data_IF_036767374204
#
_entry.id   IF_036767374204
#
_cell.length_a   1.000
_cell.length_b   1.000
_cell.length_c   1.000
_cell.angle_alpha   90.00
_cell.angle_beta   90.00
_cell.angle_gamma   90.00
#
_symmetry.space_group_name_H-M   'P 1'
#
loop_
_entity.id
_entity.type
_entity.pdbx_description
1 polymer ?
#
# COMPACT_ATOMS: atom_id res chain seq x y z
N UNK A 1 31.24 14.77 -15.85
CA UNK A 1 31.33 13.46 -15.27
C UNK A 1 29.96 12.90 -14.34
N UNK A 2 29.34 11.57 -15.07
CA UNK A 2 28.34 11.07 -14.26
C UNK A 2 28.59 10.87 -12.98
N UNK A 3 28.18 11.16 -12.03
CA UNK A 3 28.24 11.20 -10.32
C UNK A 3 27.79 9.34 -10.86
N UNK A 4 28.49 8.66 -10.47
CA UNK A 4 28.59 7.43 -10.23
C UNK A 4 27.31 6.94 -8.83
N UNK A 5 26.16 7.22 -9.13
CA UNK A 5 24.91 7.40 -8.03
C UNK A 5 25.32 5.71 -7.67
N UNK A 6 25.15 4.73 -8.06
CA UNK A 6 25.08 3.46 -8.14
C UNK A 6 26.63 2.97 -7.30
N UNK A 7 26.30 2.56 -5.88
CA UNK A 7 27.70 2.51 -4.92
C UNK A 7 28.00 1.21 -5.11
N UNK A 8 26.62 0.49 -4.90
CA UNK A 8 26.93 -0.76 -4.86
C UNK A 8 26.47 -1.84 -6.14
N UNK A 9 26.43 -3.10 -5.68
CA UNK A 9 26.40 -4.41 -6.68
C UNK A 9 24.84 -4.42 -6.64
N UNK A 10 23.69 -4.00 -6.29
CA UNK A 10 22.43 -4.03 -6.39
C UNK A 10 21.72 -5.86 -6.21
N UNK A 11 22.69 -6.31 -5.48
CA UNK A 11 22.65 -8.04 -5.85
C UNK A 11 21.80 -8.13 -4.84
N UNK A 12 21.44 -8.04 -3.32
CA UNK A 12 21.20 -7.99 -2.39
C UNK A 12 19.87 -7.63 -2.09
N UNK A 13 19.13 -6.99 -3.03
CA UNK A 13 18.10 -6.36 -3.10
C UNK A 13 16.69 -7.43 -4.08
N UNK A 14 15.77 -8.07 -3.81
CA UNK A 14 15.19 -8.81 -4.71
C UNK A 14 13.96 -7.91 -4.75
N UNK A 15 13.26 -7.04 -5.84
CA UNK A 15 12.63 -6.65 -5.80
C UNK A 15 11.22 -7.35 -6.13
N UNK A 16 10.26 -7.14 -5.53
CA UNK A 16 9.09 -7.43 -6.07
C UNK A 16 8.37 -7.38 -7.72
N UNK A 17 7.74 -8.38 -7.92
CA UNK A 17 7.00 -7.69 -9.59
C UNK A 17 8.33 -7.35 -10.29
N UNK A 18 9.45 -7.67 -10.53
CA UNK A 18 10.64 -7.55 -11.39
C UNK A 18 11.15 -8.75 -11.80
N UNK A 19 11.42 -8.97 -13.34
CA UNK A 19 13.04 -9.46 -13.69
C UNK A 19 14.33 -8.76 -13.08
N UNK A 20 14.53 -9.46 -11.97
CA UNK A 20 15.28 -8.86 -11.11
C UNK A 20 16.84 -8.96 -11.89
N UNK A 21 16.86 -10.10 -12.94
CA UNK A 21 18.30 -10.14 -13.70
C UNK A 21 18.17 -8.90 -14.84
N UNK A 22 17.04 -9.10 -15.75
CA UNK A 22 17.15 -7.89 -17.02
C UNK A 22 17.02 -6.38 -16.02
N UNK A 23 16.53 -6.18 -14.69
CA UNK A 23 16.80 -4.97 -13.98
C UNK A 23 17.73 -4.86 -14.00
N UNK A 24 18.73 -5.53 -13.15
CA UNK A 24 20.62 -5.63 -12.71
C UNK A 24 21.20 -4.90 -13.90
N UNK A 25 21.19 -5.62 -15.14
CA UNK A 25 22.13 -5.46 -16.13
C UNK A 25 21.97 -4.17 -16.32
N UNK A 26 20.26 -3.22 -16.44
CA UNK A 26 20.08 -1.58 -16.95
C UNK A 26 18.76 -0.98 -16.43
N UNK A 27 19.35 -1.11 -15.21
CA UNK A 27 18.37 -0.27 -13.53
C UNK A 27 18.16 0.76 -14.15
N UNK A 28 16.59 0.71 -13.76
CA UNK A 28 15.62 2.66 -13.55
C UNK A 28 15.73 2.56 -12.29
N UNK A 29 16.74 3.41 -11.71
CA UNK A 29 16.48 3.75 -10.57
C UNK A 29 16.17 5.08 -10.48
N UNK A 30 15.37 5.62 -9.72
CA UNK A 30 14.58 7.02 -9.36
C UNK A 30 15.61 7.71 -8.53
N UNK A 31 16.02 8.27 -8.97
CA UNK A 31 16.62 9.17 -7.66
C UNK A 31 16.47 10.60 -7.06
N UNK A 32 15.69 11.30 -7.82
CA UNK A 32 14.41 12.18 -7.09
C UNK A 32 13.04 12.24 -7.47
N UNK A 33 11.77 12.76 -7.05
CA UNK A 33 10.57 13.24 -7.52
C UNK A 33 10.24 14.53 -7.28
N UNK A 34 9.35 15.47 -7.91
CA UNK A 34 8.72 16.15 -7.58
C UNK A 34 7.34 16.64 -8.26
N UNK A 35 6.18 16.82 -7.58
CA UNK A 35 5.05 16.79 -8.12
C UNK A 35 4.58 15.84 -9.32
N UNK A 36 4.42 15.61 -10.37
CA UNK A 36 4.14 14.45 -11.54
C UNK A 36 5.35 13.95 -12.22
N UNK A 37 6.59 14.57 -11.42
CA UNK A 37 8.15 14.14 -12.20
C UNK A 37 8.65 13.00 -11.27
N UNK A 38 9.28 12.34 -11.90
CA UNK A 38 10.39 11.64 -11.58
C UNK A 38 11.73 11.70 -12.04
N UNK A 39 12.89 12.07 -11.43
CA UNK A 39 13.91 11.99 -12.49
C UNK A 39 15.03 10.74 -12.13
N UNK A 40 15.50 9.90 -13.18
CA UNK A 40 16.22 8.74 -13.08
C UNK A 40 17.50 8.66 -12.47
N UNK A 41 18.68 8.11 -12.57
CA UNK A 41 19.85 8.36 -12.27
C UNK A 41 20.65 8.59 -13.46
N UNK A 42 20.12 8.37 -14.79
CA UNK A 42 20.16 8.94 -15.84
C UNK A 42 20.42 10.35 -16.32
N UNK A 43 19.58 10.88 -15.20
CA UNK A 43 19.14 12.31 -15.33
C UNK A 43 18.13 12.12 -16.40
N UNK A 44 17.07 11.13 -16.37
CA UNK A 44 15.84 11.02 -17.33
C UNK A 44 14.50 11.30 -16.59
N UNK A 45 13.89 12.49 -17.16
CA UNK A 45 12.38 12.51 -16.76
C UNK A 45 11.60 12.12 -17.14
N UNK A 46 10.81 11.04 -15.84
CA UNK A 46 9.79 10.37 -16.08
C UNK A 46 8.06 10.73 -15.51
N UNK A 47 7.24 10.99 -16.58
CA UNK A 47 6.03 11.47 -15.98
C UNK A 47 5.74 10.26 -14.76
N UNK A 48 5.22 10.48 -13.63
CA UNK A 48 4.12 9.12 -13.24
C UNK A 48 3.03 9.26 -13.19
N UNK A 49 2.56 8.78 -13.93
CA UNK A 49 1.29 8.71 -14.47
C UNK A 49 0.14 7.74 -13.56
N UNK A 50 0.70 6.80 -12.92
CA UNK A 50 0.26 5.98 -11.80
C UNK A 50 0.48 6.71 -10.31
N UNK A 51 1.04 8.01 -10.07
CA UNK A 51 0.89 8.56 -8.64
C UNK A 51 1.73 7.54 -7.80
N UNK A 52 2.69 6.64 -8.18
CA UNK A 52 3.50 6.36 -7.26
C UNK A 52 2.75 4.59 -6.73
N UNK A 53 2.37 4.18 -7.50
CA UNK A 53 0.95 2.87 -7.70
C UNK A 53 -0.26 3.75 -6.49
N UNK A 54 -0.95 4.56 -6.54
CA UNK A 54 -1.67 5.42 -5.76
C UNK A 54 -1.25 5.71 -3.99
N UNK A 55 -0.25 5.68 -4.45
CA UNK A 55 1.09 6.48 -2.68
C UNK A 55 1.35 7.47 -2.88
N UNK A 56 0.97 8.27 -4.02
CA UNK A 56 1.54 9.84 -4.16
C UNK A 56 0.49 10.37 -4.59
N UNK A 57 -0.83 10.36 -4.52
CA UNK A 57 -1.50 11.01 -5.24
C UNK A 57 -1.64 12.41 -5.45
N UNK A 58 -1.24 13.33 -4.22
CA UNK A 58 -1.15 14.83 -4.46
C UNK A 58 0.39 15.30 -4.55
N UNK A 59 0.73 14.43 -5.42
CA UNK A 59 2.34 14.35 -6.34
C UNK A 59 3.33 14.38 -5.30
N UNK A 60 4.51 14.06 -6.20
CA UNK A 60 5.70 13.48 -5.13
C UNK A 60 6.54 14.80 -4.65
N UNK A 61 7.17 14.44 -3.35
CA UNK A 61 7.40 15.90 -2.40
C UNK A 61 6.41 16.94 -2.36
N UNK A 62 5.12 16.53 -1.88
CA UNK A 62 4.49 17.88 -1.68
C UNK A 62 4.69 18.60 -0.60
N UNK A 63 5.11 19.66 -0.42
CA UNK A 63 5.84 20.75 0.55
C UNK A 63 5.08 20.83 2.12
N UNK A 64 3.50 20.84 2.07
CA UNK A 64 2.82 20.82 3.07
C UNK A 64 2.88 19.46 3.69
N UNK A 65 3.10 18.26 2.95
CA UNK A 65 3.04 16.78 3.41
C UNK A 65 4.14 17.03 3.95
N UNK A 66 5.09 17.14 3.48
CA UNK A 66 6.62 16.88 4.07
C UNK A 66 6.75 17.58 5.63
N UNK A 67 6.17 18.92 5.13
CA UNK A 67 6.12 19.68 6.68
C UNK A 67 4.87 19.42 7.63
N UNK A 68 4.13 18.54 7.71
CA UNK A 68 2.74 17.95 8.01
C UNK A 68 3.76 16.63 9.03
N UNK A 69 4.36 15.81 8.07
CA UNK A 69 5.31 14.44 8.62
C UNK A 69 6.15 15.05 9.82
N UNK A 70 7.01 16.03 9.30
CA UNK A 70 8.26 15.87 9.77
C UNK A 70 8.22 17.19 11.35
N UNK A 71 6.77 17.77 11.15
CA UNK A 71 6.43 18.07 12.69
C UNK A 71 5.71 17.22 13.43
N UNK A 72 5.16 16.24 13.01
CA UNK A 72 4.60 15.19 13.68
C UNK A 72 6.18 13.95 14.11
N UNK A 73 6.77 13.77 13.05
CA UNK A 73 7.99 12.73 13.97
C UNK A 73 8.52 13.48 15.01
N UNK A 74 8.41 14.56 15.14
CA UNK A 74 8.85 15.54 16.01
C UNK A 74 8.57 15.65 17.76
N UNK A 75 6.89 15.17 17.53
CA UNK A 75 6.55 14.80 18.37
C UNK A 75 6.11 13.73 18.92
N UNK A 76 5.90 12.97 18.10
CA UNK A 76 5.90 11.71 18.25
C UNK A 76 6.10 10.79 17.33
N UNK A 77 6.86 9.64 17.07
CA UNK A 77 7.23 9.18 15.73
C UNK A 77 6.54 7.70 15.95
N UNK A 78 5.66 7.36 17.11
CA UNK A 78 5.08 6.25 16.74
C UNK A 78 4.57 6.05 18.36
N UNK A 79 2.89 5.31 18.20
CA UNK A 79 2.24 4.97 19.30
C UNK A 79 1.83 2.98 19.00
N UNK A 80 2.41 1.76 19.98
CA UNK A 80 1.87 1.01 19.51
C UNK A 80 -0.08 0.90 20.17
N UNK A 81 -0.37 0.64 19.26
CA UNK A 81 -2.13 0.00 19.22
C UNK A 81 -2.72 -1.25 20.54
N UNK A 82 -1.56 -1.02 21.36
CA UNK A 82 -1.61 -2.11 22.34
C UNK A 82 -2.19 -1.35 23.91
N UNK A 83 -3.95 -0.76 23.87
CA UNK A 83 -4.34 -0.04 24.93
C UNK A 83 -3.90 0.83 24.83
N UNK A 84 -3.08 1.99 23.70
CA UNK A 84 -2.63 2.94 23.62
C UNK A 84 -3.07 3.48 22.31
N UNK A 85 -3.29 4.61 22.05
CA UNK A 85 -3.95 5.65 20.80
C UNK A 85 -3.07 6.52 20.72
N UNK A 86 -2.87 6.99 18.96
CA UNK A 86 -2.27 8.76 18.45
C UNK A 86 -3.57 9.25 18.04
N UNK A 87 -3.18 10.50 18.38
CA UNK A 87 -4.55 11.54 18.22
C UNK A 87 -4.84 11.70 16.53
N UNK A 88 -3.69 11.73 16.12
CA UNK A 88 -3.67 11.42 14.77
C UNK A 88 -4.59 10.59 13.82
N UNK A 89 -4.46 9.29 14.58
CA UNK A 89 -4.95 8.11 13.98
C UNK A 89 -6.82 8.16 14.50
N UNK A 90 -7.23 9.37 15.23
CA UNK A 90 -8.71 9.41 15.29
C UNK A 90 -8.95 10.23 14.43
N UNK A 91 -7.99 11.47 14.28
CA UNK A 91 -8.60 12.58 13.04
C UNK A 91 -8.66 12.15 12.04
N UNK A 92 -8.15 11.31 11.87
CA UNK A 92 -7.65 10.61 10.01
C UNK A 92 -9.43 9.48 9.74
N UNK A 93 -9.20 8.83 11.07
CA UNK A 93 -10.70 8.19 11.32
C UNK A 93 -11.89 8.73 10.95
N UNK A 94 -11.87 9.55 11.88
CA UNK A 94 -13.05 10.97 11.48
C UNK A 94 -13.25 11.35 9.62
N UNK A 95 -11.78 11.89 9.44
CA UNK A 95 -12.50 12.34 7.88
C UNK A 95 -12.72 11.21 7.10
N UNK A 96 -12.20 10.31 7.07
CA UNK A 96 -12.32 8.86 6.61
C UNK A 96 -13.90 8.40 7.00
N UNK A 97 -14.39 8.26 7.55
CA UNK A 97 -16.21 8.39 7.87
C UNK A 97 -16.78 9.58 7.47
N UNK A 98 -16.77 10.67 7.52
CA UNK A 98 -16.64 11.66 6.39
C UNK A 98 -17.10 11.25 4.53
N UNK A 99 -16.14 10.39 4.38
CA UNK A 99 -16.09 10.05 3.01
C UNK A 99 -17.06 9.40 2.27
N UNK A 100 -17.20 8.04 3.68
CA UNK A 100 -17.77 6.91 3.26
C UNK A 100 -19.19 6.93 3.52
N UNK A 101 -19.99 5.84 2.99
CA UNK A 101 -21.45 5.48 3.40
C UNK A 101 -21.83 5.86 4.55
N UNK A 102 -22.81 5.71 4.99
CA UNK A 102 -23.62 6.38 6.25
C UNK A 102 -23.47 5.31 7.17
N UNK A 103 -23.21 4.16 6.83
CA UNK A 103 -23.06 2.97 7.63
C UNK A 103 -21.53 2.59 7.86
N UNK A 104 -20.70 3.11 6.81
CA UNK A 104 -19.32 2.78 7.08
C UNK A 104 -18.34 3.76 7.85
N UNK A 105 -18.81 3.58 9.36
CA UNK A 105 -17.88 4.77 10.33
C UNK A 105 -17.19 4.41 10.93
N UNK A 106 -16.85 2.89 11.02
CA UNK A 106 -15.51 2.62 11.28
C UNK A 106 -14.41 2.40 10.63
N UNK A 107 -13.61 2.59 11.15
CA UNK A 107 -12.05 2.23 10.04
C UNK A 107 -11.15 1.57 11.15
N UNK A 108 -10.55 0.61 10.04
CA UNK A 108 -9.60 -0.10 10.25
C UNK A 108 -8.20 -0.16 9.80
N UNK A 109 -7.28 0.72 10.08
CA UNK A 109 -5.97 0.86 9.06
C UNK A 109 -5.03 -0.37 9.15
N UNK A 110 -4.48 -0.51 8.49
CA UNK A 110 -3.72 -1.56 8.06
C UNK A 110 -2.13 -0.69 7.07
N UNK A 111 -1.27 -1.98 7.15
CA UNK A 111 0.06 -1.52 6.31
C UNK A 111 0.01 -1.07 4.74
N UNK A 112 -1.28 -1.95 4.11
CA UNK A 112 -1.17 -2.53 3.01
C UNK A 112 -2.43 -3.24 2.48
N UNK A 113 -2.89 -2.73 1.02
CA UNK A 113 -4.51 -3.19 0.53
C UNK A 113 -4.53 -4.89 0.78
N UNK A 114 -3.61 -5.62 0.47
CA UNK A 114 -3.42 -7.17 0.80
C UNK A 114 -3.83 -7.62 2.38
N UNK A 115 -3.29 -6.72 3.44
CA UNK A 115 -3.91 -6.55 4.79
C UNK A 115 -5.21 -6.66 4.99
N UNK A 116 -5.87 -5.58 4.31
CA UNK A 116 -6.97 -4.83 4.71
C UNK A 116 -7.94 -6.06 3.36
N UNK A 117 -7.79 -6.50 2.56
CA UNK A 117 -8.64 -7.85 2.03
C UNK A 117 -8.69 -9.12 2.93
N UNK A 118 -7.13 -9.35 3.62
CA UNK A 118 -7.04 -10.55 4.58
C UNK A 118 -7.59 -10.42 6.13
N UNK A 119 -7.83 -9.18 6.61
CA UNK A 119 -8.38 -8.64 7.56
C UNK A 119 -9.58 -8.59 7.47
N UNK A 120 -10.72 -8.07 6.15
CA UNK A 120 -12.19 -8.10 6.18
C UNK A 120 -12.57 -9.82 5.78
N UNK A 121 -11.80 -10.64 5.54
CA UNK A 121 -12.20 -11.96 5.15
C UNK A 121 -12.22 -12.23 6.61
N UNK A 122 -11.22 -12.13 7.23
CA UNK A 122 -11.21 -12.77 8.73
C UNK A 122 -12.47 -12.60 9.68
N UNK A 123 -12.49 -10.67 9.58
CA UNK A 123 -13.63 -9.90 10.08
C UNK A 123 -14.78 -10.91 9.82
N UNK A 124 -15.03 -11.40 8.61
CA UNK A 124 -16.48 -11.34 7.78
C UNK A 124 -17.15 -13.08 8.42
N UNK A 125 -15.83 -13.90 8.26
CA UNK A 125 -15.19 -14.63 8.81
C UNK A 125 -16.34 -14.85 10.07
N UNK A 126 -15.47 -14.33 10.94
CA UNK A 126 -15.73 -14.11 12.41
C UNK A 126 -17.07 -13.87 12.76
N UNK A 127 -17.88 -12.85 12.06
CA UNK A 127 -19.23 -12.31 12.22
C UNK A 127 -20.37 -13.11 12.40
N UNK A 128 -20.11 -14.05 10.67
CA UNK A 128 -21.11 -15.12 10.28
C UNK A 128 -21.27 -16.02 11.56
N UNK A 129 -19.74 -16.55 11.77
CA UNK A 129 -19.81 -17.69 12.97
C UNK A 129 -20.25 -16.61 14.28
N UNK A 130 -20.28 -15.29 14.70
CA UNK A 130 -20.86 -15.00 15.48
C UNK A 130 -22.48 -15.27 15.91
N UNK A 131 -23.19 -14.76 14.75
CA UNK A 131 -24.18 -14.41 14.18
C UNK A 131 -24.93 -16.09 14.00
N UNK A 132 -24.29 -16.97 13.95
CA UNK A 132 -24.93 -18.38 13.55
C UNK A 132 -24.86 -18.76 11.94
N UNK A 133 -24.64 -17.83 10.89
CA UNK A 133 -24.58 -18.24 10.03
C UNK A 133 -24.08 -19.06 9.00
N UNK A 134 -23.98 -20.00 8.45
CA UNK A 134 -23.15 -20.27 7.57
C UNK A 134 -23.05 -19.68 5.99
N UNK A 135 -22.23 -19.06 5.90
CA UNK A 135 -22.00 -18.27 5.05
C UNK A 135 -20.12 -18.46 4.92
N UNK A 136 -19.48 -19.50 4.18
CA UNK A 136 -18.06 -19.53 4.06
C UNK A 136 -17.58 -19.14 2.92
N UNK A 137 -18.35 -19.08 1.29
CA UNK A 137 -18.17 -18.43 0.32
C UNK A 137 -17.79 -17.40 -0.08
N UNK A 138 -16.68 -17.36 -0.42
CA UNK A 138 -16.60 -15.72 -1.37
C UNK A 138 -16.43 -15.95 -2.66
N UNK A 139 -17.48 -14.76 -3.31
CA UNK A 139 -17.30 -14.56 -4.60
C UNK A 139 -16.26 -13.35 -5.59
N UNK A 140 -15.27 -13.70 -5.77
CA UNK A 140 -14.34 -12.95 -6.88
C UNK A 140 -15.20 -12.58 -8.37
N UNK A 141 -14.34 -11.47 -8.92
CA UNK A 141 -14.68 -11.43 -10.08
C UNK A 141 -13.31 -11.86 -11.19
N UNK A 142 -14.00 -12.74 -12.20
CA UNK A 142 -12.44 -13.44 -13.04
C UNK A 142 -11.71 -11.88 -13.41
N UNK A 143 -9.97 -12.50 -13.11
CA UNK A 143 -8.72 -11.75 -13.44
C UNK A 143 -8.84 -10.64 -12.00
N UNK A 144 -9.54 -10.20 -11.41
CA UNK A 144 -9.19 -9.30 -10.44
C UNK A 144 -8.36 -9.13 -9.15
N UNK A 145 -7.89 -8.45 -9.32
CA UNK A 145 -7.02 -8.22 -8.19
C UNK A 145 -7.34 -7.67 -7.16
N UNK A 146 -6.85 -8.58 -5.76
CA UNK A 146 -7.86 -8.31 -4.36
C UNK A 146 -6.19 -8.44 -3.66
N UNK A 147 -5.25 -8.50 -3.96
CA UNK A 147 -3.69 -8.29 -3.08
C UNK A 147 -2.82 -9.99 -3.06
N UNK A 148 -2.09 -9.73 -2.38
CA UNK A 148 -0.72 -11.21 -2.39
C UNK A 148 -0.46 -11.71 -1.18
N UNK A 149 -1.52 -11.60 -0.73
CA UNK A 149 -1.48 -12.56 0.72
C UNK A 149 -2.44 -13.46 0.58
N UNK A 150 -2.42 -14.46 0.89
CA UNK A 150 -3.11 -15.66 1.17
C UNK A 150 -4.71 -15.56 0.44
N UNK A 151 -5.14 -14.62 1.04
CA UNK A 151 -7.05 -14.66 1.44
C UNK A 151 -6.90 -13.95 0.24
N UNK A 152 -6.09 -12.47 -0.43
CA UNK A 152 -6.69 -12.16 -1.63
C UNK A 152 -5.83 -12.71 -2.80
N UNK A 153 -5.02 -13.56 -2.19
CA UNK A 153 -4.58 -14.44 -3.77
C UNK A 153 -5.44 -15.44 -4.01
N UNK A 154 -6.26 -15.92 -2.97
CA UNK A 154 -7.26 -17.22 -3.40
C UNK A 154 -8.51 -16.82 -4.00
N UNK A 155 -8.73 -15.78 -3.93
CA UNK A 155 -10.16 -14.94 -4.38
C UNK A 155 -10.16 -15.09 -5.86
N UNK A 156 -8.72 -14.50 -6.64
CA UNK A 156 -8.57 -14.73 -7.96
C UNK A 156 -8.26 -16.19 -8.80
N UNK A 157 -7.44 -17.02 -7.89
CA UNK A 157 -6.75 -18.06 -8.14
C UNK A 157 -7.89 -19.23 -7.93
N UNK A 158 -9.60 -19.04 -8.20
CA UNK A 158 -10.52 -20.00 -7.26
C UNK A 158 -10.70 -20.96 -8.65
N UNK A 159 -10.50 -20.96 -9.70
CA UNK A 159 -10.29 -22.39 -10.96
C UNK A 159 -9.73 -23.36 -10.62
N UNK A 160 -8.74 -23.61 -9.08
CA UNK A 160 -8.06 -24.59 -8.82
C UNK A 160 -9.06 -25.09 -7.53
N UNK A 161 -10.20 -24.62 -7.38
CA UNK A 161 -11.18 -25.43 -6.14
C UNK A 161 -11.93 -25.72 -6.63
N UNK A 162 -12.24 -26.01 -8.25
CA UNK A 162 -13.75 -27.07 -8.67
C UNK A 162 -12.84 -28.17 -9.27
N UNK A 163 -11.61 -28.59 -9.13
CA UNK A 163 -11.41 -30.38 -9.20
C UNK A 163 -11.41 -31.16 -8.11
#
# INVERSE_FOLDING_TARGET
MANNIIKNSLENHWMPFTDNRGFKIDPRLITEASGVYMTSHKNTKIIDGSSGLFCSPAGHCHPKIIEAVHNQLKKNTYTSPFGMGHPASFELADKVSELTPEDMNHVFFVNSGSEAIDTALKIIMSYNSATGQNRHRFVSRERAYHGVNIGGCLLYTSDAADE
#
